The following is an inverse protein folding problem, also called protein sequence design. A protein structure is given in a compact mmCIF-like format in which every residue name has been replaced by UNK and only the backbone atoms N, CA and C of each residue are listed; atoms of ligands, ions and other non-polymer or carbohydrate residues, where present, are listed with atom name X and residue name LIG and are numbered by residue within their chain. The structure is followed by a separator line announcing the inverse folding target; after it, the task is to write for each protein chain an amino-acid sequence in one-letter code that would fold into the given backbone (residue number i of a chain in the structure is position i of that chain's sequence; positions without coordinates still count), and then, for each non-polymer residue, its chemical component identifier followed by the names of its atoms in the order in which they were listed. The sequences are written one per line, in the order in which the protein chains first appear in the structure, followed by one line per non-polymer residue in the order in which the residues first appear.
data_IF_632118110577
#
_entry.id   IF_632118110577
#
_cell.length_a   1.000
_cell.length_b   1.000
_cell.length_c   1.000
_cell.angle_alpha   90.00
_cell.angle_beta   90.00
_cell.angle_gamma   90.00
#
_symmetry.space_group_name_H-M   'P 1'
#
loop_
_entity.id
_entity.type
_entity.pdbx_description
1 polymer ?
#
# COMPACT_ATOMS: atom_id res chain seq x y z
N UNK A 1 -1.38 -6.04 -8.08
CA UNK A 1 -0.35 -4.94 -8.52
C UNK A 1 0.87 -5.13 -8.52
N UNK A 2 1.83 -6.04 -7.56
CA UNK A 2 3.25 -6.23 -7.84
C UNK A 2 3.25 -7.01 -9.54
N UNK A 3 2.53 -7.86 -9.85
CA UNK A 3 2.77 -8.82 -10.64
C UNK A 3 2.54 -7.73 -11.91
N UNK A 4 1.44 -7.30 -12.14
CA UNK A 4 1.77 -6.39 -13.06
C UNK A 4 2.86 -5.11 -13.34
N UNK A 5 2.99 -4.47 -12.11
CA UNK A 5 4.16 -3.53 -12.20
C UNK A 5 5.04 -4.45 -12.36
N UNK A 6 5.68 -6.03 -12.79
CA UNK A 6 6.83 -6.66 -13.37
C UNK A 6 6.24 -6.32 -14.95
N UNK A 7 5.71 -6.51 -15.32
CA UNK A 7 4.81 -6.18 -16.50
C UNK A 7 4.94 -5.32 -17.17
N UNK A 8 4.62 -3.99 -16.47
CA UNK A 8 4.98 -3.00 -16.77
C UNK A 8 6.42 -2.37 -16.85
N UNK A 9 7.16 -2.36 -16.13
CA UNK A 9 8.59 -2.51 -16.23
C UNK A 9 9.13 -2.44 -16.97
N UNK A 10 8.94 -3.50 -18.19
CA UNK A 10 9.50 -3.79 -19.65
C UNK A 10 8.43 -3.81 -20.31
N UNK A 11 7.51 -2.39 -20.56
CA UNK A 11 6.42 -2.46 -21.56
C UNK A 11 6.08 -3.45 -21.95
N UNK A 12 5.30 -4.77 -21.43
CA UNK A 12 4.47 -5.98 -21.71
C UNK A 12 3.20 -5.45 -21.13
N UNK A 13 1.99 -5.56 -21.80
CA UNK A 13 0.59 -5.68 -21.51
C UNK A 13 -0.04 -6.98 -21.69
N UNK A 14 -0.48 -7.38 -20.43
CA UNK A 14 -1.82 -8.27 -19.98
C UNK A 14 -2.72 -8.73 -21.05
N UNK A 15 -3.06 -6.99 -21.27
CA UNK A 15 -4.63 -6.81 -21.96
C UNK A 15 -6.01 -7.26 -21.70
N UNK A 16 -5.69 -8.47 -20.63
CA UNK A 16 -7.34 -8.88 -20.61
C UNK A 16 -7.33 -9.27 -18.57
N UNK A 17 -6.89 -8.39 -18.20
CA UNK A 17 -6.82 -8.19 -16.31
C UNK A 17 -8.33 -7.99 -16.21
N UNK A 18 -9.12 -9.32 -15.42
CA UNK A 18 -9.98 -9.01 -14.54
C UNK A 18 -10.06 -10.46 -13.87
N UNK A 19 -10.85 -10.73 -12.85
CA UNK A 19 -11.37 -11.19 -11.92
C UNK A 19 -10.81 -12.92 -12.05
N UNK A 20 -11.84 -12.97 -13.65
CA UNK A 20 -11.48 -14.38 -13.51
C UNK A 20 -10.39 -14.80 -14.29
N UNK A 21 -9.14 -14.17 -14.32
CA UNK A 21 -7.91 -14.45 -14.58
C UNK A 21 -7.08 -14.26 -13.70
N UNK A 22 -7.14 -14.05 -11.97
CA UNK A 22 -6.56 -13.99 -11.09
C UNK A 22 -6.88 -14.86 -10.27
N UNK A 23 -6.35 -16.08 -9.88
CA UNK A 23 -6.71 -17.06 -8.68
C UNK A 23 -6.32 -17.03 -7.69
N UNK A 24 -7.06 -16.79 -6.27
CA UNK A 24 -6.47 -16.56 -5.01
C UNK A 24 -6.41 -17.71 -4.41
N UNK A 25 -5.58 -18.53 -4.22
CA UNK A 25 -5.13 -18.99 -2.67
C UNK A 25 -5.12 -18.12 -1.36
N UNK A 26 -6.03 -18.86 -0.45
CA UNK A 26 -6.39 -18.20 1.17
C UNK A 26 -5.53 -19.02 2.16
N UNK A 27 -5.07 -18.68 3.00
CA UNK A 27 -4.46 -18.95 4.10
C UNK A 27 -3.03 -18.86 4.65
N UNK A 28 -2.08 -19.59 5.32
CA UNK A 28 -0.94 -19.19 5.45
C UNK A 28 -0.02 -19.38 4.39
N UNK A 29 0.03 -19.90 3.63
CA UNK A 29 0.39 -19.48 2.26
C UNK A 29 -0.09 -18.94 1.27
N UNK A 30 -1.17 -17.57 1.81
CA UNK A 30 -1.53 -16.88 0.64
C UNK A 30 -0.82 -16.39 -0.72
N UNK A 31 -1.26 -16.46 -1.91
CA UNK A 31 -1.05 -16.72 -2.82
C UNK A 31 -1.78 -16.34 -3.99
N UNK A 32 -1.21 -15.23 -5.24
CA UNK A 32 -1.86 -14.60 -6.17
C UNK A 32 -1.05 -15.39 -7.69
N UNK A 33 -1.89 -16.14 -8.57
CA UNK A 33 -1.96 -16.77 -9.70
C UNK A 33 -2.55 -16.17 -10.83
N UNK A 34 -1.76 -15.13 -11.94
CA UNK A 34 -2.45 -15.03 -13.14
C UNK A 34 -2.73 -15.84 -13.97
N UNK A 35 -3.42 -16.43 -14.94
CA UNK A 35 -3.20 -17.39 -15.70
C UNK A 35 -4.05 -16.72 -16.70
N UNK A 36 -4.06 -16.99 -17.84
CA UNK A 36 -4.29 -16.73 -19.38
C UNK A 36 -3.57 -15.86 -19.74
N UNK A 37 -1.94 -16.10 -19.84
CA UNK A 37 -1.02 -15.40 -20.55
C UNK A 37 -0.62 -15.21 -21.73
N UNK A 38 -1.19 -15.64 -22.65
CA UNK A 38 -1.43 -15.87 -23.98
C UNK A 38 -1.62 -14.65 -24.77
N UNK A 39 -2.25 -13.99 -24.44
CA UNK A 39 -2.92 -12.43 -24.26
C UNK A 39 -1.72 -11.39 -24.23
N UNK A 40 -0.51 -11.62 -23.52
CA UNK A 40 0.56 -11.08 -23.50
C UNK A 40 0.79 -10.01 -24.96
N UNK A 41 1.01 -8.51 -24.74
CA UNK A 41 1.43 -8.08 -26.30
C UNK A 41 1.99 -6.93 -25.92
N UNK A 42 2.94 -6.57 -27.01
CA UNK A 42 4.03 -5.58 -27.00
C UNK A 42 3.64 -4.88 -27.44
N UNK A 43 3.30 -3.32 -27.21
CA UNK A 43 2.38 -2.20 -27.86
C UNK A 43 3.78 -1.62 -28.87
N UNK A 44 2.86 -1.48 -30.17
CA UNK A 44 3.41 -1.33 -31.18
C UNK A 44 4.09 -2.38 -31.96
N UNK A 45 3.81 -3.34 -31.48
CA UNK A 45 4.00 -4.69 -32.43
C UNK A 45 2.70 -5.40 -32.89
N UNK A 46 2.22 -5.27 -33.96
CA UNK A 46 1.10 -5.51 -34.51
C UNK A 46 0.07 -4.87 -33.75
N UNK A 47 -1.63 -6.32 -33.98
CA UNK A 47 -2.40 -5.51 -33.52
C UNK A 47 -2.96 -7.29 -32.07
N UNK A 48 -2.87 -6.16 -30.66
CA UNK A 48 -3.18 -7.39 -29.76
C UNK A 48 -4.90 -8.00 -30.46
N UNK A 49 -4.36 -9.40 -30.12
CA UNK A 49 -5.51 -10.54 -30.25
C UNK A 49 -6.85 -10.07 -29.45
N UNK A 50 -6.76 -9.84 -28.35
CA UNK A 50 -7.58 -9.35 -27.43
C UNK A 50 -8.04 -8.09 -26.59
N UNK A 51 -9.01 -7.56 -26.76
CA UNK A 51 -9.11 -6.08 -26.07
C UNK A 51 -9.36 -6.23 -24.42
N UNK A 52 -9.70 -7.34 -24.17
CA UNK A 52 -10.03 -7.43 -22.57
C UNK A 52 -11.60 -7.51 -22.53
N UNK A 53 -11.81 -7.87 -20.71
CA UNK A 53 -13.32 -8.35 -20.42
C UNK A 53 -13.56 -7.29 -20.80
N UNK A 54 -15.21 -7.21 -20.82
CA UNK A 54 -15.75 -5.83 -20.87
C UNK A 54 -16.03 -5.16 -20.13
N UNK A 55 -16.22 -5.31 -18.68
CA UNK A 55 -16.53 -4.74 -17.34
C UNK A 55 -15.05 -4.19 -16.76
N UNK A 56 -14.14 -4.73 -17.50
CA UNK A 56 -12.30 -4.23 -17.19
C UNK A 56 -11.66 -3.35 -18.13
N UNK A 57 -12.18 -3.17 -19.31
CA UNK A 57 -11.49 -3.03 -20.90
C UNK A 57 -11.51 -1.80 -20.30
N UNK A 58 -10.60 -0.98 -20.31
CA UNK A 58 -10.37 0.82 -20.90
C UNK A 58 -11.52 1.50 -21.88
N UNK A 59 -11.96 2.45 -21.31
CA UNK A 59 -12.50 3.50 -22.59
C UNK A 59 -12.19 3.69 -24.01
N UNK A 60 -11.50 3.52 -24.17
CA UNK A 60 -10.44 3.90 -25.09
C UNK A 60 -9.99 2.81 -25.88
N UNK A 61 -9.99 1.56 -25.22
CA UNK A 61 -9.76 0.50 -26.08
C UNK A 61 -11.18 -0.48 -26.67
N UNK A 62 -12.54 -0.30 -25.36
CA UNK A 62 -13.50 -0.18 -26.30
C UNK A 62 -13.89 0.05 -27.11
N UNK A 63 -13.80 1.83 -27.31
CA UNK A 63 -14.04 2.62 -28.09
C UNK A 63 -12.98 2.16 -29.77
N UNK A 64 -12.44 1.04 -29.49
CA UNK A 64 -11.16 1.14 -30.32
C UNK A 64 -10.42 2.43 -31.01
N UNK A 65 -10.28 3.17 -29.62
CA UNK A 65 -9.69 4.18 -30.58
C UNK A 65 -7.98 4.27 -30.16
N UNK A 66 -8.04 3.10 -29.14
CA UNK A 66 -6.14 2.73 -28.66
C UNK A 66 -6.54 1.36 -28.60
N UNK A 67 -5.32 0.37 -29.16
CA UNK A 67 -4.94 -0.53 -28.96
C UNK A 67 -4.47 -0.78 -27.48
N UNK A 68 -4.86 -2.17 -26.18
CA UNK A 68 -4.68 -2.41 -25.12
C UNK A 68 -2.85 -1.77 -25.12
N UNK A 69 -2.72 -1.54 -23.73
CA UNK A 69 -1.46 -0.90 -23.95
C UNK A 69 -0.92 -0.96 -22.02
N UNK A 70 0.05 -0.77 -21.81
CA UNK A 70 0.40 -0.51 -20.11
C UNK A 70 -0.64 0.48 -19.56
N UNK A 71 -0.89 1.58 -20.12
CA UNK A 71 -1.75 2.19 -19.62
C UNK A 71 -3.31 2.15 -19.54
N UNK A 72 -3.79 1.09 -20.10
CA UNK A 72 -5.24 0.19 -20.20
C UNK A 72 -4.77 -0.86 -19.60
N UNK A 73 -4.09 -1.45 -19.29
CA UNK A 73 -3.94 -2.75 -18.06
C UNK A 73 -3.93 -1.80 -16.50
N UNK A 74 -3.03 -0.69 -15.82
CA UNK A 74 -3.59 0.15 -15.34
C UNK A 74 -4.80 0.48 -15.16
N UNK A 75 -5.51 0.91 -16.35
CA UNK A 75 -6.68 1.27 -15.98
C UNK A 75 -7.75 -0.17 -15.31
N UNK A 76 -7.43 -0.99 -15.98
CA UNK A 76 -8.64 -2.80 -15.33
C UNK A 76 -7.72 -2.54 -14.02
N UNK A 77 -6.52 -2.78 -13.88
CA UNK A 77 -6.50 -3.06 -12.28
C UNK A 77 -6.68 -2.31 -11.89
N UNK A 78 -7.07 -1.20 -11.60
CA UNK A 78 -7.89 -0.07 -10.67
C UNK A 78 -8.98 -0.64 -11.02
N UNK A 79 -9.97 -0.84 -11.43
CA UNK A 79 -11.01 -1.36 -11.61
C UNK A 79 -11.34 -2.82 -10.94
N UNK A 80 -10.61 -3.81 -10.93
CA UNK A 80 -10.21 -4.84 -9.77
C UNK A 80 -9.67 -4.30 -8.46
N UNK A 81 -8.91 -3.39 -8.37
CA UNK A 81 -8.59 -3.01 -6.67
C UNK A 81 -9.87 -2.12 -6.18
N UNK A 82 -10.93 -1.24 -7.13
CA UNK A 82 -11.76 -0.92 -6.55
C UNK A 82 -13.03 -1.75 -5.98
N UNK A 83 -13.16 -2.68 -6.94
CA UNK A 83 -14.33 -3.51 -6.35
C UNK A 83 -13.83 -4.92 -5.36
N UNK A 84 -12.69 -5.02 -5.16
CA UNK A 84 -12.24 -5.66 -4.43
C UNK A 84 -12.41 -4.83 -2.90
N UNK A 85 -12.07 -3.49 -2.96
CA UNK A 85 -12.29 -2.42 -1.37
C UNK A 85 -13.74 -2.16 -1.61
N UNK A 86 -14.56 -1.93 -3.01
CA UNK A 86 -15.62 -0.69 -2.39
C UNK A 86 -17.11 -1.87 -2.88
N UNK A 87 -16.88 -2.98 -3.17
CA UNK A 87 -17.92 -4.10 -3.56
C UNK A 87 -18.67 -4.01 -4.50
N UNK A 88 -18.34 -2.71 -5.51
CA UNK A 88 -18.83 -2.29 -6.60
C UNK A 88 -18.00 -2.14 -7.93
N UNK A 89 -18.34 -1.39 -8.94
CA UNK A 89 -17.51 -0.91 -10.21
C UNK A 89 -17.73 0.70 -9.95
N UNK A 90 -16.12 1.13 -10.53
CA UNK A 90 -16.05 2.51 -10.56
C UNK A 90 -17.04 4.01 -10.86
N UNK A 91 -18.13 2.83 -12.01
CA UNK A 91 -18.89 3.84 -12.64
C UNK A 91 -19.98 3.22 -12.60
N UNK A 92 -20.74 2.18 -12.08
CA UNK A 92 -21.93 1.51 -11.78
C UNK A 92 -22.70 2.14 -10.64
N UNK A 93 -23.79 3.55 -10.51
CA UNK A 93 -23.64 3.88 -9.05
C UNK A 93 -24.99 3.53 -9.11
N UNK A 94 -26.49 3.34 -7.98
CA UNK A 94 -27.67 3.48 -7.76
C UNK A 94 -28.08 3.31 -9.23
N UNK A 95 -28.48 4.70 -9.57
CA UNK A 95 -29.28 4.91 -10.55
C UNK A 95 -29.11 3.75 -11.79
N UNK A 96 -27.87 3.17 -11.98
CA UNK A 96 -27.03 2.48 -13.03
C UNK A 96 -27.66 0.76 -12.86
N UNK A 97 -27.70 0.60 -11.81
CA UNK A 97 -28.01 -0.68 -11.44
C UNK A 97 -29.66 -0.86 -11.21
N UNK A 98 -30.24 0.14 -11.17
CA UNK A 98 -31.84 0.38 -10.95
C UNK A 98 -32.15 0.34 -12.90
N UNK A 99 -31.02 0.45 -13.56
CA UNK A 99 -31.41 1.10 -14.83
C UNK A 99 -31.40 0.35 -16.22
N UNK A 100 -31.35 0.24 -17.84
CA UNK A 100 -31.69 -0.72 -18.62
C UNK A 100 -30.03 -1.21 -18.88
N UNK A 101 -29.82 -1.84 -19.39
CA UNK A 101 -28.56 -2.52 -19.85
C UNK A 101 -28.10 -2.12 -20.57
N UNK A 102 -28.64 -0.77 -21.44
CA UNK A 102 -27.92 0.44 -22.07
C UNK A 102 -27.18 1.87 -21.34
N UNK A 103 -28.32 2.00 -20.02
CA UNK A 103 -27.63 2.98 -19.40
C UNK A 103 -25.94 2.18 -18.84
N UNK A 104 -25.94 0.38 -18.25
CA UNK A 104 -24.87 0.00 -17.80
C UNK A 104 -23.61 -0.11 -18.79
N UNK A 105 -23.95 -0.27 -20.27
CA UNK A 105 -23.18 -0.42 -21.38
C UNK A 105 -22.15 1.24 -21.45
N UNK A 106 -23.36 1.83 -21.07
CA UNK A 106 -22.50 3.70 -21.31
C UNK A 106 -21.63 3.91 -19.98
N UNK A 107 -21.80 3.41 -19.11
CA UNK A 107 -21.57 3.25 -17.74
C UNK A 107 -19.82 2.60 -17.97
N UNK A 108 -19.91 1.55 -18.09
CA UNK A 108 -18.67 0.60 -18.73
C UNK A 108 -17.67 1.49 -19.78
N UNK A 109 -18.33 2.13 -20.75
CA UNK A 109 -18.05 2.88 -21.71
C UNK A 109 -17.10 4.14 -20.83
N UNK A 110 -17.53 4.42 -19.89
CA UNK A 110 -16.70 5.49 -19.55
C UNK A 110 -17.73 6.82 -19.30
N UNK A 111 -19.08 6.51 -20.01
CA UNK A 111 -19.88 7.62 -20.35
C UNK A 111 -20.55 8.29 -19.38
N UNK A 112 -20.63 7.91 -17.77
CA UNK A 112 -20.88 8.09 -16.86
C UNK A 112 -19.90 8.95 -15.81
N UNK A 113 -20.71 9.44 -14.83
CA UNK A 113 -19.83 10.06 -14.07
C UNK A 113 -19.16 8.84 -13.20
N UNK A 114 -17.89 9.49 -12.10
CA UNK A 114 -17.17 8.29 -11.22
C UNK A 114 -18.27 8.12 -10.09
N UNK A 115 -17.93 7.06 -9.02
CA UNK A 115 -19.42 6.91 -8.21
C UNK A 115 -18.82 7.61 -7.08
N UNK A 116 -19.43 8.00 -6.27
CA UNK A 116 -19.31 8.59 -5.06
C UNK A 116 -20.59 7.93 -3.98
N UNK A 117 -19.86 8.31 -2.16
CA UNK A 117 -20.65 7.48 -0.98
C UNK A 117 -22.19 8.13 -1.57
N UNK A 118 -22.46 9.45 -2.16
CA UNK A 118 -23.87 9.90 -2.35
C UNK A 118 -24.42 9.36 -3.21
N UNK A 119 -23.90 8.53 -4.31
CA UNK A 119 -24.72 7.95 -5.52
C UNK A 119 -24.25 6.66 -5.66
N UNK A 120 -23.98 5.86 -5.08
CA UNK A 120 -23.46 4.56 -4.74
C UNK A 120 -23.56 4.00 -3.35
N UNK A 121 -24.53 4.06 -2.59
CA UNK A 121 -24.96 3.49 -1.16
C UNK A 121 -25.41 1.57 -1.16
N UNK A 122 -25.28 1.63 -1.88
CA UNK A 122 -25.26 -0.06 -2.52
C UNK A 122 -23.60 -0.70 -1.66
N UNK A 123 -22.47 0.16 -2.20
CA UNK A 123 -21.22 -0.06 -1.75
C UNK A 123 -20.73 0.61 -0.58
N UNK A 124 -19.70 0.12 -0.06
CA UNK A 124 -18.80 0.11 0.52
C UNK A 124 -18.40 1.37 1.25
N UNK A 125 -19.14 2.02 2.30
CA UNK A 125 -18.27 3.97 2.27
C UNK A 125 -16.64 4.30 1.62
N UNK A 126 -16.44 4.91 1.11
CA UNK A 126 -15.25 5.03 0.67
C UNK A 126 -14.59 5.45 1.89
N UNK A 127 -14.99 6.17 2.57
CA UNK A 127 -14.25 7.03 4.22
C UNK A 127 -13.89 5.28 5.07
N UNK A 128 -14.56 4.80 5.07
CA UNK A 128 -14.30 3.39 5.81
C UNK A 128 -13.36 2.73 5.28
N UNK A 129 -13.10 2.21 4.00
CA UNK A 129 -12.76 1.42 3.61
C UNK A 129 -11.28 1.84 2.26
N UNK A 130 -11.46 3.47 2.08
CA UNK A 130 -10.13 3.21 1.86
C UNK A 130 -8.86 4.61 2.35
N UNK A 131 -7.97 4.54 2.08
CA UNK A 131 -7.16 5.59 2.69
C UNK A 131 -6.95 6.73 1.59
N UNK A 132 -6.53 7.58 2.34
CA UNK A 132 -6.59 8.91 0.90
C UNK A 132 -5.72 8.80 0.44
N UNK A 133 -4.84 8.43 0.34
CA UNK A 133 -3.72 7.88 -0.43
C UNK A 133 -4.97 6.62 -1.88
N UNK A 134 -5.45 5.65 -1.62
CA UNK A 134 -6.58 4.93 -2.21
C UNK A 134 -7.25 6.18 -3.04
N UNK A 135 -7.55 6.89 -2.33
CA UNK A 135 -8.99 7.53 -2.54
C UNK A 135 -8.42 8.56 -4.20
N UNK A 136 -7.05 9.26 -3.92
CA UNK A 136 -6.83 9.74 -5.21
C UNK A 136 -5.78 9.01 -5.90
N UNK A 137 -5.21 7.70 -5.72
CA UNK A 137 -4.98 6.82 -6.95
C UNK A 137 -6.65 6.72 -7.76
N UNK A 138 -7.31 5.99 -6.96
CA UNK A 138 -9.03 5.78 -7.71
C UNK A 138 -9.29 7.65 -8.57
N UNK A 139 -9.22 8.92 -7.71
CA UNK A 139 -9.49 10.07 -8.85
C UNK A 139 -8.78 10.19 -10.03
N UNK A 140 -7.30 9.60 -9.64
CA UNK A 140 -6.16 10.13 -11.03
C UNK A 140 -6.67 9.01 -12.00
N UNK A 141 -6.87 7.50 -11.26
CA UNK A 141 -7.07 6.89 -12.60
C UNK A 141 -8.79 7.07 -13.21
N UNK A 142 -9.98 7.43 -12.48
CA UNK A 142 -11.46 7.55 -13.40
C UNK A 142 -11.89 8.77 -13.64
N UNK A 143 -11.26 9.46 -12.97
CA UNK A 143 -11.49 11.26 -12.95
C UNK A 143 -10.20 12.03 -14.10
N UNK A 144 -9.69 12.13 -14.00
CA UNK A 144 -8.58 12.69 -14.31
C UNK A 144 -7.88 11.98 -15.78
N UNK A 145 -7.43 10.64 -15.26
CA UNK A 145 -7.14 9.39 -16.50
C UNK A 145 -8.26 8.74 -17.37
N UNK A 146 -9.22 9.77 -17.44
CA UNK A 146 -10.37 9.69 -18.02
C UNK A 146 -9.98 10.82 -18.90
N UNK A 147 -9.80 11.85 -19.09
CA UNK A 147 -9.47 12.94 -20.07
C UNK A 147 -7.70 12.85 -20.63
N UNK A 148 -6.97 12.18 -19.71
CA UNK A 148 -5.56 12.32 -19.70
C UNK A 148 -5.25 10.97 -19.43
N UNK A 149 -4.87 9.68 -20.29
CA UNK A 149 -4.70 8.18 -19.66
C UNK A 149 -3.26 8.12 -19.01
N UNK A 150 -2.22 9.27 -19.40
CA UNK A 150 -1.13 9.55 -18.33
C UNK A 150 -1.08 10.01 -17.47
N UNK A 151 -2.37 10.27 -16.68
CA UNK A 151 -2.60 10.54 -15.28
C UNK A 151 -3.01 9.61 -14.39
N UNK A 152 -3.26 8.25 -14.57
CA UNK A 152 -3.65 6.76 -14.35
C UNK A 152 -2.39 6.24 -13.53
N UNK A 153 -2.76 6.04 -12.38
CA UNK A 153 -1.41 5.67 -11.69
C UNK A 153 -1.09 4.19 -12.31
N UNK A 154 0.11 4.13 -11.95
CA UNK A 154 0.98 2.87 -12.07
C UNK A 154 0.65 1.57 -11.37
N UNK A 155 0.76 0.17 -11.79
CA UNK A 155 0.49 -0.37 -10.76
C UNK A 155 1.85 -0.63 -9.82
N UNK A 156 2.93 -0.04 -9.90
CA UNK A 156 3.29 0.25 -8.55
C UNK A 156 3.09 1.18 -7.22
N UNK A 157 2.56 2.25 -7.75
CA UNK A 157 1.36 2.96 -7.28
C UNK A 157 0.59 2.53 -6.20
N UNK A 158 0.16 1.67 -7.05
CA UNK A 158 -1.39 0.79 -6.46
C UNK A 158 -0.71 -0.33 -5.31
N UNK A 159 0.47 -1.04 -5.99
CA UNK A 159 0.95 -1.91 -4.82
C UNK A 159 1.48 -0.91 -3.75
N UNK A 160 2.41 0.28 -3.42
CA UNK A 160 2.37 0.83 -2.38
C UNK A 160 1.07 1.25 -1.76
N UNK A 161 0.65 1.98 -2.09
CA UNK A 161 -0.47 2.48 -1.31
C UNK A 161 -1.73 1.10 -0.66
N UNK A 162 -1.72 0.00 -1.32
CA UNK A 162 -1.91 -1.10 -0.78
C UNK A 162 -1.42 -1.88 0.13
N UNK A 163 -0.13 -1.82 0.29
CA UNK A 163 1.17 -2.02 1.31
C UNK A 163 0.48 -0.89 2.26
N UNK A 164 0.92 0.25 2.22
CA UNK A 164 0.57 1.22 3.15
C UNK A 164 -0.95 1.01 3.88
N UNK A 165 -2.67 1.01 3.22
CA UNK A 165 -3.30 0.55 3.32
C UNK A 165 -3.14 -0.81 4.87
N UNK A 166 -2.98 -1.74 4.19
CA UNK A 166 -2.86 -3.03 5.04
C UNK A 166 -2.12 -3.28 5.92
N UNK A 167 -1.31 -1.91 6.34
CA UNK A 167 0.02 -1.60 7.52
C UNK A 167 -1.07 -0.90 8.88
N UNK A 168 -1.86 -0.22 8.08
CA UNK A 168 -2.79 0.43 8.88
C UNK A 168 -4.39 0.06 9.48
N UNK A 169 -4.70 -1.16 8.77
CA UNK A 169 -5.92 -1.60 9.50
C UNK A 169 -5.57 -2.62 10.61
N UNK A 170 -6.88 -2.20 11.91
CA UNK A 170 -7.22 -3.30 13.30
C UNK A 170 -8.11 -3.95 13.01
N UNK A 171 -8.12 -4.94 13.16
CA UNK A 171 -9.68 -6.23 13.77
C UNK A 171 -10.30 -5.28 15.19
N UNK A 172 -11.31 -5.50 15.01
CA UNK A 172 -12.31 -5.16 16.14
C UNK A 172 -12.42 -5.99 16.96
N UNK A 173 -12.27 -5.90 18.29
CA UNK A 173 -11.98 -7.14 18.89
C UNK A 173 -13.66 -7.72 19.23
N UNK A 174 -14.38 -6.58 18.99
CA UNK A 174 -16.35 -7.10 19.07
C UNK A 174 -16.90 -7.75 18.48
N UNK A 175 -16.70 -7.44 17.07
CA UNK A 175 -17.48 -7.99 15.90
C UNK A 175 -16.03 -8.47 15.27
N UNK A 176 -14.82 -8.23 14.89
CA UNK A 176 -14.40 -9.44 14.50
C UNK A 176 -13.91 -8.46 12.84
N UNK A 177 -14.34 -7.29 12.54
CA UNK A 177 -14.38 -6.40 11.03
C UNK A 177 -12.95 -6.08 10.65
N UNK A 178 -12.61 -6.17 9.89
CA UNK A 178 -11.07 -4.94 9.85
C UNK A 178 -11.77 -3.48 9.71
N UNK A 179 -10.97 -2.90 9.89
CA UNK A 179 -11.12 -1.38 9.59
C UNK A 179 -9.90 -0.50 10.09
N UNK A 180 -10.32 0.80 9.50
CA UNK A 180 -8.93 1.89 9.59
C UNK A 180 -9.12 2.20 11.01
N UNK A 181 -8.39 2.59 12.04
CA UNK A 181 -8.02 3.37 13.11
C UNK A 181 -8.37 4.89 12.45
N UNK A 182 -9.82 5.27 13.07
CA UNK A 182 -9.63 6.70 12.59
C UNK A 182 -9.98 7.93 14.02
N UNK A 183 -9.64 8.69 14.07
CA UNK A 183 -9.02 9.86 14.89
C UNK A 183 -10.04 11.01 14.62
N UNK A 184 -10.45 11.80 15.64
CA UNK A 184 -11.03 13.17 15.66
C UNK A 184 -10.26 13.84 16.60
N UNK A 185 -9.31 14.83 15.85
CA UNK A 185 -8.92 15.06 17.37
C UNK A 185 -8.03 14.31 18.01
N UNK A 186 -7.99 14.09 19.26
CA UNK A 186 -6.98 13.30 19.92
C UNK A 186 -7.42 11.74 20.38
N UNK A 187 -8.85 11.72 20.02
CA UNK A 187 -9.66 10.23 20.16
C UNK A 187 -10.10 9.23 18.98
N UNK A 188 -9.82 8.12 19.65
CA UNK A 188 -10.50 7.42 18.10
C UNK A 188 -11.91 7.13 18.34
N UNK A 189 -12.20 7.23 16.85
CA UNK A 189 -13.19 7.14 16.88
C UNK A 189 -13.79 5.39 16.58
N UNK A 190 -14.91 5.33 17.20
CA UNK A 190 -15.80 3.65 17.17
C UNK A 190 -15.67 2.98 16.16
N UNK A 191 -15.43 1.60 15.67
CA UNK A 191 -15.49 0.87 15.24
C UNK A 191 -17.14 1.06 13.57
N UNK A 192 -16.39 1.15 12.57
CA UNK A 192 -17.30 1.70 11.80
C UNK A 192 -18.69 0.71 11.61
N UNK A 193 -18.62 -0.84 12.08
CA UNK A 193 -19.59 -1.94 12.09
C UNK A 193 -20.18 -1.90 13.05
N UNK A 194 -19.98 -1.55 14.13
CA UNK A 194 -20.25 -2.16 15.58
C UNK A 194 -20.66 -1.36 16.76
N UNK A 195 -20.08 0.01 16.46
CA UNK A 195 -19.61 1.11 17.37
C UNK A 195 -19.28 0.96 19.07
N UNK A 196 -18.40 0.06 18.28
CA UNK A 196 -17.40 -0.93 19.36
C UNK A 196 -16.04 0.42 19.88
N UNK A 197 -15.63 0.25 21.03
CA UNK A 197 -14.40 1.37 21.11
C UNK A 197 -13.34 1.02 20.33
N UNK A 198 -12.62 1.30 19.56
CA UNK A 198 -11.52 0.37 18.51
C UNK A 198 -10.55 1.47 18.42
N UNK A 199 -9.47 0.84 19.12
CA UNK A 199 -8.03 1.89 18.57
C UNK A 199 -6.80 0.85 18.15
N UNK A 200 -5.66 0.93 17.94
CA UNK A 200 -4.33 0.33 17.81
C UNK A 200 -4.20 0.41 19.46
N UNK A 201 -3.11 -0.63 19.76
CA UNK A 201 -2.93 -1.22 21.06
C UNK A 201 -1.27 -0.26 21.10
N UNK A 202 -0.83 -0.34 19.38
CA UNK A 202 0.95 0.26 19.24
C UNK A 202 0.70 0.10 18.48
N UNK A 203 2.02 1.30 17.90
CA UNK A 203 2.49 1.35 16.31
C UNK A 203 3.59 1.99 15.95
N UNK A 204 4.57 1.51 14.61
CA UNK A 204 5.45 2.45 14.06
C UNK A 204 5.04 2.94 13.40
N UNK A 205 5.69 4.22 13.92
CA UNK A 205 5.98 5.51 12.84
C UNK A 205 7.55 5.37 11.97
N UNK A 206 7.36 5.83 10.66
CA UNK A 206 8.37 5.25 9.89
C UNK A 206 9.00 6.28 9.84
N UNK A 207 10.21 7.04 9.40
CA UNK A 207 10.68 8.26 9.40
C UNK A 207 12.01 8.08 8.28
N UNK A 208 11.83 9.02 7.02
CA UNK A 208 13.81 9.04 6.39
C UNK A 208 14.17 9.87 7.33
N UNK A 209 15.72 9.78 7.67
CA UNK A 209 16.56 10.51 8.43
C UNK A 209 17.68 10.63 7.49
N UNK A 210 18.09 12.46 7.82
CA UNK A 210 19.36 12.47 7.06
C UNK A 210 20.12 12.79 8.59
N UNK A 211 21.51 11.96 8.40
CA UNK A 211 22.24 12.55 9.36
C UNK A 211 23.91 12.87 8.69
N UNK A 212 23.97 14.31 9.27
CA UNK A 212 25.60 14.50 8.98
C UNK A 212 26.66 13.97 9.16
N UNK A 213 27.58 13.21 8.60
CA UNK A 213 28.40 12.60 8.85
C UNK A 213 27.89 10.81 8.95
N UNK A 214 29.51 10.29 10.15
CA UNK A 214 29.24 8.91 10.29
C UNK A 214 28.46 8.67 11.83
N UNK A 215 28.51 9.96 12.64
CA UNK A 215 28.24 9.71 14.19
C UNK A 215 26.42 9.34 14.31
N UNK A 216 26.21 8.26 14.85
CA UNK A 216 24.98 7.72 15.74
C UNK A 216 24.37 8.68 16.60
N UNK A 217 24.25 9.91 16.91
CA UNK A 217 24.47 10.45 17.44
C UNK A 217 22.86 11.61 17.26
N UNK A 218 21.78 11.50 17.34
CA UNK A 218 20.58 12.02 17.26
C UNK A 218 20.67 13.09 16.78
N UNK A 219 21.61 14.02 17.66
CA UNK A 219 21.88 15.89 17.57
C UNK A 219 22.63 15.81 16.02
N UNK A 220 22.64 15.00 15.17
CA UNK A 220 23.45 14.87 13.82
C UNK A 220 22.25 14.34 12.77
N UNK A 221 20.86 14.47 13.48
CA UNK A 221 19.84 14.40 12.50
C UNK A 221 19.15 15.71 11.46
N UNK A 222 19.38 15.99 10.63
CA UNK A 222 19.14 17.12 9.67
C UNK A 222 17.81 16.87 9.72
N UNK A 223 17.42 16.22 8.96
CA UNK A 223 15.91 16.22 8.48
C UNK A 223 14.99 14.98 8.95
N UNK A 224 14.24 14.80 9.23
CA UNK A 224 13.37 13.46 9.42
C UNK A 224 11.66 13.68 9.10
N UNK A 225 11.66 13.27 7.38
CA UNK A 225 10.90 13.06 6.88
C UNK A 225 9.65 11.65 6.94
N UNK A 226 8.59 12.33 7.84
CA UNK A 226 7.45 10.66 7.93
C UNK A 226 7.03 10.55 6.68
N UNK A 227 7.34 8.84 7.16
CA UNK A 227 6.90 7.99 5.61
C UNK A 227 5.40 7.53 5.86
N UNK A 228 5.08 6.58 6.95
CA UNK A 228 4.01 5.84 6.69
C UNK A 228 4.07 5.40 7.99
N UNK A 229 2.69 4.96 8.92
CA UNK A 229 2.85 4.00 9.94
C UNK A 229 2.50 2.90 9.94
N UNK A 230 3.23 1.47 10.48
CA UNK A 230 2.58 0.06 10.80
C UNK A 230 2.22 0.40 11.94
N UNK A 231 0.74 -0.36 11.75
CA UNK A 231 0.15 -0.87 13.05
C UNK A 231 0.24 -2.37 13.55
N UNK A 232 0.69 -2.41 14.97
CA UNK A 232 1.15 -3.50 15.67
C UNK A 232 -0.35 -4.05 15.76
N UNK A 233 -0.12 -5.55 15.53
CA UNK A 233 -1.83 -6.88 15.81
C UNK A 233 -0.84 -7.45 16.14
N UNK A 234 -2.00 -8.14 17.65
CA UNK A 234 -1.52 -9.43 18.13
C UNK A 234 -0.28 -9.61 18.26
N UNK A 235 0.50 -10.94 18.91
CA UNK A 235 1.34 -11.26 19.82
C UNK A 235 2.23 -11.14 18.57
N UNK A 236 2.61 -11.44 17.56
CA UNK A 236 3.49 -11.34 16.48
C UNK A 236 3.92 -10.92 15.34
N UNK A 237 4.38 -9.60 15.03
CA UNK A 237 4.49 -9.13 13.91
C UNK A 237 5.96 -8.99 13.26
N UNK A 238 5.83 -9.73 12.16
CA UNK A 238 6.99 -9.27 11.26
C UNK A 238 7.17 -8.62 10.17
N UNK A 239 7.91 -7.54 10.57
CA UNK A 239 8.44 -6.08 9.68
C UNK A 239 9.16 -6.83 8.77
N UNK A 240 8.87 -6.95 7.57
CA UNK A 240 9.31 -7.79 6.40
C UNK A 240 9.44 -6.66 4.95
N UNK A 241 10.57 -6.30 4.68
CA UNK A 241 10.84 -6.01 3.22
C UNK A 241 10.38 -4.68 4.01
N UNK A 242 10.68 -4.09 4.78
CA UNK A 242 9.88 -2.67 5.39
C UNK A 242 9.15 -2.09 4.12
N UNK A 243 8.03 -2.28 4.15
CA UNK A 243 7.43 -1.86 2.94
C UNK A 243 7.44 -0.24 2.74
N UNK A 244 8.22 0.05 3.38
CA UNK A 244 8.53 1.30 3.04
C UNK A 244 9.65 2.16 2.36
N UNK A 245 10.22 0.94 2.01
CA UNK A 245 11.49 1.43 0.52
C UNK A 245 10.52 0.57 -0.94
N UNK A 246 10.54 1.95 -1.24
CA UNK A 246 10.34 1.81 -3.17
C UNK A 246 11.60 0.26 -3.73
N UNK A 247 11.02 0.30 -4.45
CA UNK A 247 12.21 -0.62 -5.45
C UNK A 247 13.66 -0.05 -6.00
N UNK A 248 13.54 0.93 -6.00
CA UNK A 248 14.29 2.35 -6.51
C UNK A 248 15.31 2.77 -5.43
N UNK A 249 14.52 2.78 -3.98
CA UNK A 249 15.15 2.93 -2.68
C UNK A 249 16.58 2.58 -2.51
N UNK A 250 17.69 3.31 -2.33
CA UNK A 250 18.68 3.01 -2.05
C UNK A 250 19.31 2.28 -0.44
N UNK A 251 18.17 2.01 -0.01
CA UNK A 251 18.20 1.31 1.27
C UNK A 251 17.27 0.10 1.47
N UNK A 252 18.02 -0.77 0.15
CA UNK A 252 17.36 -1.94 -0.13
C UNK A 252 17.20 -2.69 1.49
N UNK A 253 15.86 -2.86 2.06
CA UNK A 253 15.63 -3.96 3.04
C UNK A 253 15.86 -5.01 2.42
N UNK A 254 16.07 -5.96 2.95
CA UNK A 254 16.14 -7.57 2.94
C UNK A 254 15.05 -8.01 4.02
N UNK A 255 14.71 -9.44 3.45
CA UNK A 255 14.06 -10.20 4.17
C UNK A 255 13.96 -10.28 5.11
N UNK A 256 13.23 -10.20 6.64
CA UNK A 256 13.64 -9.97 7.49
C UNK A 256 14.40 -9.56 8.72
N UNK A 257 14.22 -8.20 8.49
CA UNK A 257 15.08 -6.89 9.30
C UNK A 257 14.44 -7.31 10.61
N UNK A 258 13.42 -7.02 10.95
CA UNK A 258 12.86 -7.35 12.08
C UNK A 258 11.45 -8.24 12.47
N UNK A 259 11.12 -8.34 13.82
CA UNK A 259 10.11 -8.95 14.40
C UNK A 259 9.16 -8.33 16.32
N UNK A 260 8.49 -7.54 15.59
CA UNK A 260 7.92 -6.99 16.86
C UNK A 260 6.90 -8.62 17.60
N UNK A 261 7.30 -8.33 18.92
CA UNK A 261 6.62 -9.63 19.50
C UNK A 261 5.94 -9.46 20.85
N UNK A 262 4.72 -8.95 21.32
CA UNK A 262 4.40 -8.77 22.58
C UNK A 262 4.11 -10.26 23.72
N UNK A 263 4.92 -10.02 25.02
CA UNK A 263 4.57 -10.83 25.90
C UNK A 263 3.99 -10.19 26.85
N UNK A 264 4.40 -10.90 28.50
CA UNK A 264 3.48 -10.31 29.41
C UNK A 264 4.10 -8.85 29.85
N UNK A 265 5.11 -8.91 29.86
CA UNK A 265 6.25 -7.49 30.01
C UNK A 265 5.87 -6.38 28.71
N UNK A 266 5.32 -6.83 27.99
CA UNK A 266 5.21 -5.82 26.81
C UNK A 266 6.10 -6.19 25.42
N UNK A 267 5.80 -5.00 24.65
CA UNK A 267 6.59 -5.37 23.21
C UNK A 267 8.19 -5.24 23.62
N UNK A 268 8.81 -6.37 22.14
CA UNK A 268 10.27 -6.51 22.31
C UNK A 268 10.44 -6.74 20.85
N UNK A 269 11.38 -5.88 20.59
CA UNK A 269 11.95 -6.07 19.55
C UNK A 269 13.29 -7.00 18.83
N UNK A 270 13.00 -7.95 17.85
CA UNK A 270 14.16 -8.81 17.76
C UNK A 270 14.44 -8.80 16.78
N UNK A 271 15.91 -8.78 16.22
CA UNK A 271 16.83 -8.59 15.30
C UNK A 271 17.27 -9.79 14.88
N UNK A 272 16.36 -10.17 13.50
CA UNK A 272 15.97 -11.40 12.79
C UNK A 272 17.02 -10.83 11.98
N UNK A 273 18.66 -11.13 11.64
CA UNK A 273 19.12 -10.65 10.73
C UNK A 273 19.17 -11.76 9.53
N UNK A 274 19.21 -11.02 8.04
CA UNK A 274 19.91 -11.67 6.84
C UNK A 274 20.76 -10.95 6.40
N UNK A 275 22.01 -11.79 5.48
CA UNK A 275 23.76 -11.52 5.50
C UNK A 275 23.70 -10.01 4.97
N UNK A 276 23.16 -9.06 4.86
CA UNK A 276 23.31 -7.95 3.93
C UNK A 276 23.40 -6.42 4.64
N UNK A 277 24.08 -6.65 6.27
CA UNK A 277 24.99 -5.50 6.39
C UNK A 277 24.06 -4.17 7.03
N UNK A 278 22.60 -4.49 7.47
CA UNK A 278 21.61 -3.49 7.57
C UNK A 278 21.54 -3.30 9.44
N UNK A 279 22.42 -2.07 9.85
CA UNK A 279 22.72 -2.48 11.35
C UNK A 279 21.55 -1.63 12.19
N UNK A 280 20.55 -2.58 12.89
CA UNK A 280 19.63 -2.19 13.50
C UNK A 280 20.13 -1.43 15.22
N UNK A 281 20.11 -0.15 15.30
CA UNK A 281 20.00 0.41 16.76
C UNK A 281 18.62 1.20 17.37
N UNK A 282 18.38 0.74 18.37
CA UNK A 282 17.76 1.19 19.06
C UNK A 282 18.67 2.54 20.14
N UNK A 283 17.39 3.41 19.82
CA UNK A 283 18.09 4.82 20.57
C UNK A 283 16.56 5.01 21.84
N UNK A 284 17.08 5.14 23.03
CA UNK A 284 16.28 5.54 24.10
C UNK A 284 17.17 6.91 25.18
N UNK A 285 16.63 8.21 25.41
CA UNK A 285 16.92 8.70 26.45
C UNK A 285 18.58 9.36 25.99
N UNK A 286 18.71 9.56 24.63
CA UNK A 286 20.08 9.82 24.28
C UNK A 286 21.40 8.85 24.48
N UNK A 287 20.82 7.83 24.62
CA UNK A 287 21.85 6.34 24.10
C UNK A 287 21.36 5.53 23.22
N UNK A 288 22.21 5.40 22.08
CA UNK A 288 21.95 4.17 20.91
C UNK A 288 23.07 3.16 21.27
N UNK A 289 22.53 1.91 21.18
CA UNK A 289 22.98 0.86 21.56
C UNK A 289 22.77 -0.41 20.24
N UNK A 290 23.85 -1.16 19.83
CA UNK A 290 22.85 -2.25 19.05
C UNK A 290 22.05 -3.54 18.83
N UNK A 291 21.34 -3.10 18.36
CA UNK A 291 20.43 -4.55 18.64
C UNK A 291 20.92 -5.47 18.06
N UNK A 292 21.31 -6.31 19.01
CA UNK A 292 22.45 -7.67 18.55
C UNK A 292 21.30 -9.12 18.05
N UNK A 293 22.11 -9.50 17.14
CA UNK A 293 21.04 -10.67 16.45
C UNK A 293 20.67 -11.42 17.61
N UNK A 294 19.31 -12.12 17.68
CA UNK A 294 18.97 -13.36 18.36
C UNK A 294 18.80 -12.24 19.56
N UNK A 295 18.98 -11.52 19.77
CA UNK A 295 18.05 -10.67 21.08
C UNK A 295 16.91 -10.12 21.30
N UNK A 296 16.01 -10.12 21.96
CA UNK A 296 15.33 -9.25 22.33
C UNK A 296 15.24 -8.28 23.49
N UNK A 297 14.72 -6.96 22.91
CA UNK A 297 14.60 -5.70 23.36
C UNK A 297 13.43 -4.82 23.72
N UNK A 298 13.03 -4.88 24.91
CA UNK A 298 11.95 -4.08 25.50
C UNK A 298 11.90 -2.82 24.88
N UNK A 299 10.64 -2.63 24.06
CA UNK A 299 10.37 -1.11 23.52
C UNK A 299 9.15 -0.88 24.57
N UNK A 300 9.81 0.27 25.14
CA UNK A 300 8.90 1.60 25.34
C UNK A 300 8.70 2.76 24.60
N UNK A 301 7.42 3.06 24.77
CA UNK A 301 6.86 4.36 24.10
C UNK A 301 7.72 5.61 23.83
N UNK A 302 8.08 6.06 22.45
CA UNK A 302 8.78 7.04 22.30
C UNK A 302 10.73 6.23 21.95
N UNK A 303 10.70 5.48 21.50
CA UNK A 303 11.65 4.26 21.39
C UNK A 303 12.34 4.60 19.94
N UNK A 304 13.16 4.57 19.64
CA UNK A 304 13.21 4.95 18.15
C UNK A 304 14.04 3.69 17.70
N UNK A 305 14.32 2.57 16.32
CA UNK A 305 15.22 2.17 16.17
C UNK A 305 15.68 2.51 14.48
N UNK A 306 16.88 2.83 14.21
CA UNK A 306 17.29 2.93 13.19
C UNK A 306 17.42 1.67 12.61
N UNK A 307 17.46 1.84 11.48
CA UNK A 307 17.89 1.12 10.27
C UNK A 307 19.03 1.61 9.67
N UNK A 308 19.88 0.92 9.72
CA UNK A 308 21.36 1.94 9.25
C UNK A 308 21.68 0.96 7.82
N UNK A 309 21.95 1.50 6.64
CA UNK A 309 22.66 0.88 5.80
C UNK A 309 24.51 2.02 5.14
N UNK A 310 25.07 1.72 4.57
CA UNK A 310 26.12 2.28 3.96
C UNK A 310 25.73 3.43 2.88
N UNK A 311 24.01 3.34 3.02
CA UNK A 311 23.77 4.29 2.18
C UNK A 311 24.03 5.79 2.20
N UNK A 312 24.50 6.53 0.91
CA UNK A 312 25.07 8.18 1.54
C UNK A 312 24.29 9.12 0.49
N UNK A 313 24.26 10.04 0.55
CA UNK A 313 24.04 11.11 -0.48
C UNK A 313 24.82 12.40 -0.16
N UNK A 314 24.71 13.06 -1.50
CA UNK A 314 25.81 14.32 -1.21
C UNK A 314 24.71 15.29 -1.97
N UNK A 315 24.89 16.19 -0.88
CA UNK A 315 23.86 17.39 -1.01
C UNK A 315 24.69 18.57 -0.36
N UNK A 316 24.68 19.82 -0.87
CA UNK A 316 25.40 21.09 -1.03
C UNK A 316 26.75 21.18 -0.84
N UNK A 317 27.76 19.61 -1.64
CA UNK A 317 29.04 19.84 -1.28
C UNK A 317 29.04 18.43 0.21
N UNK A 318 28.04 18.61 0.67
CA UNK A 318 28.74 17.55 2.44
C UNK A 318 28.09 16.28 1.91
N UNK A 319 28.42 15.54 2.44
CA UNK A 319 28.17 13.84 2.62
C UNK A 319 26.96 13.65 4.04
N UNK A 320 25.65 13.14 3.35
CA UNK A 320 25.03 12.66 4.36
C UNK A 320 24.42 11.05 4.73
N UNK A 321 24.48 10.34 5.62
CA UNK A 321 24.15 9.26 5.54
C UNK A 321 22.35 9.40 5.52
N UNK A 322 21.63 8.43 4.69
CA UNK A 322 20.70 7.81 4.96
C UNK A 322 20.20 6.86 5.47
N UNK A 323 19.23 7.11 6.48
CA UNK A 323 18.69 6.80 7.43
C UNK A 323 17.24 6.04 7.69
N UNK A 324 16.68 5.06 7.51
CA UNK A 324 15.16 4.86 8.24
C UNK A 324 15.46 4.62 9.42
N UNK A 325 14.05 4.83 10.56
CA UNK A 325 14.28 5.15 11.82
C UNK A 325 12.25 4.67 11.59
N UNK A 326 12.40 3.98 12.88
CA UNK A 326 11.27 3.41 13.33
C UNK A 326 11.04 4.10 14.63
N UNK A 327 9.56 4.67 15.17
CA UNK A 327 9.47 5.54 16.52
C UNK A 327 8.29 4.28 16.95
N UNK A 328 8.54 3.66 17.89
CA UNK A 328 7.50 2.98 18.68
C UNK A 328 6.81 3.98 19.62
N UNK A 329 5.43 3.51 19.15
CA UNK A 329 4.09 4.25 20.37
C UNK A 329 3.03 3.64 20.49
N UNK A 330 3.33 3.13 22.01
CA UNK A 330 2.06 2.46 22.71
C UNK A 330 0.97 3.59 23.05
N UNK A 331 -0.04 3.25 22.18
CA UNK A 331 -1.28 4.34 22.63
C UNK A 331 -1.86 3.77 24.12
N UNK A 332 -1.64 4.11 24.98
CA UNK A 332 -2.34 4.25 26.00
C UNK A 332 -3.97 4.64 26.45
N UNK A 333 -4.62 3.83 27.04
CA UNK A 333 -5.80 3.79 27.29
C UNK A 333 -6.42 5.49 27.60
#
# INVERSE_FOLDING_TARGET
AKAFGALERINLSYCDISGDNILVKIGKNAAVKIIDVDNLYVAGKGIAAVLGTPRYIAPEVMSRQKNPDVLSDNYSLAVIVFELLRVGHPYISDDILDGTPADEEDALAGKREYVTDDNSKNMLPADVVLTEKLKNLFQRCFVDGKENRLMRPSAQEFEFALLEASNKVIRCRSCGAWHYPRKIGRVYIKCPWCDAPSKPEAKLNFYDVLREGESYEKRNVIENKFINTYILREEKNKIKNLYVFRSDDPLKATENDMTIAKNAEGYHAYNEFSKDGIIIRKYRTGKTHPLEKNTAEKLESGDEIYFETNATIKFGGKQYSLIRMARFVEETL
#
